data_IF_690331763551
#
_entry.id   IF_690331763551
#
_cell.length_a   1.000
_cell.length_b   1.000
_cell.length_c   1.000
_cell.angle_alpha   90.00
_cell.angle_beta   90.00
_cell.angle_gamma   90.00
#
_symmetry.space_group_name_H-M   'P 1'
#
loop_
_entity.id
_entity.type
_entity.pdbx_description
1 polymer ?
#
# COMPACT_ATOMS: atom_id res chain seq x y z
N UNK A 1 5.27 9.79 5.30
CA UNK A 1 4.22 11.46 4.88
C UNK A 1 2.94 11.13 5.74
N UNK A 2 2.21 12.29 6.10
CA UNK A 2 0.56 12.32 6.64
C UNK A 2 0.09 13.21 6.00
N UNK A 3 -1.41 13.05 5.94
CA UNK A 3 -2.44 14.12 5.55
C UNK A 3 -3.68 14.64 6.75
N UNK A 4 -3.06 15.51 7.72
CA UNK A 4 -4.19 15.95 8.49
C UNK A 4 -5.28 16.79 7.84
N UNK A 5 -6.34 16.71 8.46
CA UNK A 5 -7.55 17.29 8.20
C UNK A 5 -7.99 18.40 9.09
N UNK A 6 -8.58 19.46 8.66
CA UNK A 6 -8.80 20.90 9.22
C UNK A 6 -9.08 20.29 11.07
N UNK A 7 -8.89 20.97 11.95
CA UNK A 7 -9.26 20.84 13.01
C UNK A 7 -8.74 19.31 13.52
N UNK A 8 -8.01 18.66 12.81
CA UNK A 8 -7.06 17.02 14.07
C UNK A 8 -6.60 17.54 14.86
N UNK A 9 -7.21 16.82 16.30
CA UNK A 9 -7.15 17.31 17.45
C UNK A 9 -6.46 16.31 18.01
N UNK A 10 -5.71 16.09 19.01
CA UNK A 10 -4.53 14.68 20.08
C UNK A 10 -4.78 15.40 21.20
N UNK A 11 -4.16 13.97 21.99
CA UNK A 11 -4.36 14.33 23.45
C UNK A 11 -3.34 13.02 23.81
N UNK A 12 -2.98 13.37 25.21
CA UNK A 12 -2.22 12.12 25.74
C UNK A 12 -2.34 12.49 27.42
N UNK A 13 -3.62 11.80 27.64
CA UNK A 13 -4.06 11.60 29.09
C UNK A 13 -3.39 10.68 30.29
N UNK A 14 -2.35 10.39 29.85
CA UNK A 14 -1.75 9.20 30.67
C UNK A 14 -0.91 9.82 32.15
N UNK A 15 -1.64 10.68 32.74
CA UNK A 15 -1.01 11.19 33.48
C UNK A 15 -0.43 10.53 35.01
N UNK A 16 -0.83 9.36 34.80
CA UNK A 16 -0.17 8.35 36.14
C UNK A 16 0.99 7.56 35.76
N UNK A 17 1.00 7.21 34.26
CA UNK A 17 2.46 6.53 33.62
C UNK A 17 3.75 6.43 33.17
N UNK A 18 3.76 7.91 33.26
CA UNK A 18 5.11 8.69 33.08
C UNK A 18 5.49 8.59 31.44
N UNK A 19 6.54 8.27 31.00
CA UNK A 19 7.01 9.58 29.33
C UNK A 19 6.43 8.51 28.17
N UNK A 20 5.64 7.61 28.16
CA UNK A 20 4.86 7.05 27.18
C UNK A 20 4.22 7.34 26.61
N UNK A 21 3.92 8.60 25.68
CA UNK A 21 3.10 9.53 25.58
C UNK A 21 3.14 9.50 24.21
N UNK A 22 4.13 8.94 23.33
CA UNK A 22 4.30 9.04 21.80
C UNK A 22 3.21 7.90 20.78
N UNK A 23 2.51 8.58 20.14
CA UNK A 23 2.57 7.60 18.57
C UNK A 23 2.94 7.45 17.15
N UNK A 24 2.07 6.58 16.37
CA UNK A 24 2.82 6.53 15.64
C UNK A 24 1.54 6.61 14.57
N UNK A 25 1.97 7.41 13.66
CA UNK A 25 0.40 7.68 12.21
C UNK A 25 1.85 7.61 10.86
N UNK A 26 1.49 5.95 10.11
CA UNK A 26 2.68 5.71 9.43
C UNK A 26 2.24 6.29 7.87
N UNK A 27 3.33 6.01 7.20
CA UNK A 27 3.34 7.00 5.97
C UNK A 27 1.66 6.45 5.30
N UNK A 28 1.94 7.97 4.47
CA UNK A 28 0.04 7.67 3.28
C UNK A 28 -0.97 7.82 4.56
N UNK A 29 -0.92 7.72 5.78
CA UNK A 29 -2.19 7.85 6.34
C UNK A 29 -2.96 9.34 6.56
N UNK A 30 -4.12 9.41 6.63
CA UNK A 30 -4.91 10.97 6.52
C UNK A 30 -5.64 10.56 7.74
N UNK A 31 -6.22 11.55 8.56
CA UNK A 31 -7.37 11.91 9.37
C UNK A 31 -8.58 12.89 8.56
N UNK A 32 -9.54 12.93 8.89
CA UNK A 32 -11.15 13.83 8.52
C UNK A 32 -10.56 15.33 9.03
N UNK A 33 -11.34 16.07 9.16
CA UNK A 33 -12.02 17.15 9.61
C UNK A 33 -12.88 17.03 11.33
N UNK A 34 -11.85 17.54 12.26
CA UNK A 34 -12.80 17.73 12.98
C UNK A 34 -12.25 16.20 14.24
N UNK A 35 -11.17 15.29 13.48
CA UNK A 35 -10.28 13.90 14.07
C UNK A 35 -10.13 14.05 15.44
N UNK A 36 -10.35 12.81 16.04
CA UNK A 36 -9.12 13.20 17.35
C UNK A 36 -8.13 12.02 17.50
N UNK A 37 -7.47 11.64 17.90
CA UNK A 37 -6.58 10.50 18.63
C UNK A 37 -6.07 10.82 19.80
N UNK A 38 -6.58 9.65 20.86
CA UNK A 38 -5.49 9.62 21.85
C UNK A 38 -4.57 8.57 21.95
N UNK A 39 -3.25 9.17 22.51
CA UNK A 39 -2.12 8.94 22.33
C UNK A 39 -2.10 8.10 23.37
N UNK A 40 -1.17 6.68 23.74
CA UNK A 40 -0.35 6.57 22.00
C UNK A 40 -0.78 5.01 21.22
N UNK A 41 -1.19 5.68 20.32
CA UNK A 41 -1.74 5.20 19.54
C UNK A 41 -0.87 4.56 18.32
N UNK A 42 -1.36 3.23 17.58
CA UNK A 42 -0.31 3.31 16.19
C UNK A 42 -1.45 3.13 14.80
N UNK A 43 -1.35 3.52 13.90
CA UNK A 43 -1.92 3.83 12.84
C UNK A 43 -1.10 3.19 11.31
N UNK A 44 -1.88 2.16 11.16
CA UNK A 44 -0.93 1.59 9.62
C UNK A 44 -0.77 2.46 8.61
N UNK A 45 -0.10 2.26 7.43
CA UNK A 45 0.13 3.00 6.60
C UNK A 45 -0.95 3.12 5.72
N UNK A 46 -1.06 4.26 5.13
CA UNK A 46 -2.40 4.54 4.19
C UNK A 46 -3.84 4.31 4.54
N UNK A 47 -3.71 4.65 6.08
CA UNK A 47 -5.27 4.39 6.85
C UNK A 47 -5.91 5.80 6.87
N UNK A 48 -7.01 5.95 6.88
CA UNK A 48 -7.88 7.01 6.78
C UNK A 48 -8.55 6.53 8.69
N UNK A 49 -8.60 7.88 9.38
CA UNK A 49 -8.83 8.12 10.73
C UNK A 49 -10.44 9.11 10.81
N UNK A 50 -11.46 8.63 11.05
CA UNK A 50 -12.41 8.97 10.92
C UNK A 50 -13.09 9.27 12.13
N UNK A 51 -13.45 10.47 12.26
CA UNK A 51 -13.85 11.00 14.04
C UNK A 51 -12.81 10.65 15.15
N UNK A 52 -14.00 10.24 16.75
CA UNK A 52 -12.66 10.29 17.52
C UNK A 52 -12.50 9.15 18.33
N UNK A 53 -10.84 8.80 18.32
CA UNK A 53 -10.17 7.56 18.75
C UNK A 53 -9.80 7.88 19.88
N UNK A 54 -10.83 7.44 21.19
CA UNK A 54 -10.09 7.77 22.49
C UNK A 54 -9.47 6.35 22.99
N UNK A 55 -9.44 5.12 21.82
CA UNK A 55 -8.93 3.95 22.75
C UNK A 55 -7.21 4.13 21.79
N UNK A 56 -6.00 3.23 22.69
CA UNK A 56 -4.98 3.19 22.26
C UNK A 56 -5.11 2.20 21.51
N UNK A 57 -5.66 2.41 20.07
CA UNK A 57 -5.13 0.99 19.10
C UNK A 57 -3.88 1.03 18.21
N UNK A 58 -3.48 -0.22 18.31
CA UNK A 58 -2.70 -0.45 17.02
C UNK A 58 -2.94 -1.26 15.71
N UNK A 59 -2.84 -0.39 15.17
CA UNK A 59 -3.65 -0.78 13.94
C UNK A 59 -1.75 -1.05 12.59
N UNK A 60 -1.02 -1.20 13.21
CA UNK A 60 -0.15 -0.86 12.52
C UNK A 60 0.20 -2.29 10.97
N UNK A 61 0.21 -2.84 11.91
CA UNK A 61 0.08 -4.64 10.88
C UNK A 61 -1.49 -4.36 10.22
N UNK A 62 -2.65 -3.37 9.86
CA UNK A 62 -3.55 -3.87 9.57
C UNK A 62 -3.24 -2.11 8.02
N UNK A 63 -2.42 -2.01 7.22
CA UNK A 63 -2.42 -1.37 6.47
C UNK A 63 -3.75 -0.52 5.36
N UNK A 64 -3.45 0.15 4.93
CA UNK A 64 -4.91 1.00 4.06
C UNK A 64 -6.44 0.55 4.88
N UNK A 65 -6.25 0.50 5.83
CA UNK A 65 -7.36 0.38 6.77
C UNK A 65 -8.44 1.79 7.36
N UNK A 66 -9.91 1.82 6.97
CA UNK A 66 -10.29 3.02 7.98
C UNK A 66 -10.85 2.74 8.65
N UNK A 67 -9.89 3.82 10.32
CA UNK A 67 -10.57 3.52 11.39
C UNK A 67 -12.03 4.42 11.46
N UNK A 68 -12.79 3.93 11.83
CA UNK A 68 -14.30 4.52 12.07
C UNK A 68 -14.73 4.79 13.70
N UNK A 69 -14.86 6.29 14.15
CA UNK A 69 -15.73 5.85 15.34
C UNK A 69 -17.45 6.07 15.11
N UNK A 70 -17.72 4.81 15.92
CA UNK A 70 -19.21 4.47 16.35
C UNK A 70 -19.30 4.56 17.25
N UNK A 71 -20.58 4.86 17.48
CA UNK A 71 -20.68 4.57 19.24
C UNK A 71 -19.55 4.91 20.46
N UNK A 72 -18.64 6.14 19.91
CA UNK A 72 -17.88 5.72 21.31
C UNK A 72 -16.84 4.57 20.86
N UNK A 73 -16.70 3.94 20.09
CA UNK A 73 -15.61 2.48 19.72
C UNK A 73 -15.46 2.77 18.54
N UNK A 74 -14.27 2.41 18.56
CA UNK A 74 -13.26 2.29 16.78
C UNK A 74 -13.60 1.17 16.36
N UNK A 75 -14.44 1.55 14.68
CA UNK A 75 -14.21 -0.04 13.95
C UNK A 75 -13.20 0.39 13.06
N UNK A 76 -12.90 -1.23 12.73
CA UNK A 76 -11.87 -0.97 11.65
C UNK A 76 -12.61 -2.16 10.69
N UNK A 77 -11.99 -1.35 9.37
CA UNK A 77 -12.61 -1.73 8.09
C UNK A 77 -11.17 -2.20 7.64
N UNK A 78 -10.20 -3.33 7.87
CA UNK A 78 -9.27 -3.71 6.84
C UNK A 78 -9.35 -3.72 5.08
N UNK A 79 -8.00 -2.93 5.01
CA UNK A 79 -7.75 -2.47 3.22
C UNK A 79 -8.48 -1.87 2.32
N UNK A 80 -9.81 -1.58 3.25
CA UNK A 80 -10.74 -0.60 2.19
C UNK A 80 -10.33 0.47 1.37
N UNK A 81 -9.11 1.33 1.53
CA UNK A 81 -8.92 2.39 1.46
C UNK A 81 -7.90 2.35 0.30
N UNK A 82 -7.33 0.89 -0.14
CA UNK A 82 -6.67 0.39 -1.29
C UNK A 82 -7.52 0.44 -2.52
N UNK A 83 -8.75 0.61 -2.32
CA UNK A 83 -9.65 1.06 -3.90
C UNK A 83 -10.18 2.22 -3.55
N UNK A 84 -9.63 3.00 -2.77
CA UNK A 84 -9.91 4.94 -3.03
C UNK A 84 -9.42 5.26 -3.71
N UNK A 85 -10.64 5.81 -4.59
CA UNK A 85 -10.07 7.26 -5.93
C UNK A 85 -8.93 8.16 -4.65
N UNK A 86 -9.51 8.82 -3.54
CA UNK A 86 -8.24 9.31 -2.95
C UNK A 86 -7.23 9.13 -2.58
N UNK A 87 -6.76 7.97 -2.51
CA UNK A 87 -5.35 7.28 -2.08
C UNK A 87 -4.51 7.13 -3.20
N UNK A 88 -5.04 6.37 -4.56
CA UNK A 88 -4.57 6.46 -5.93
C UNK A 88 -4.25 7.99 -6.30
N UNK A 89 -5.22 8.85 -5.74
CA UNK A 89 -4.96 10.09 -6.30
C UNK A 89 -3.62 10.83 -5.39
N UNK A 90 -3.66 10.90 -3.82
CA UNK A 90 -2.76 11.51 -3.05
C UNK A 90 -0.99 10.41 -3.63
N UNK A 91 -1.44 9.23 -3.94
CA UNK A 91 0.02 8.69 -4.05
C UNK A 91 0.60 9.38 -5.42
N UNK A 92 -0.17 9.34 -6.21
CA UNK A 92 0.60 10.31 -7.50
C UNK A 92 0.60 11.31 -7.46
N UNK A 93 -0.24 12.88 -6.57
CA UNK A 93 0.20 13.77 -6.54
C UNK A 93 1.50 14.36 -5.75
N UNK A 94 2.15 13.47 -5.19
CA UNK A 94 3.24 13.53 -3.95
C UNK A 94 4.46 13.41 -4.78
N UNK A 95 5.33 12.62 -5.83
CA UNK A 95 6.24 12.77 -6.60
C UNK A 95 5.83 14.05 -7.33
N UNK A 96 5.04 14.53 -7.68
CA UNK A 96 4.41 15.74 -8.54
C UNK A 96 4.72 17.07 -7.52
N UNK A 97 4.58 16.76 -6.03
CA UNK A 97 4.90 18.19 -5.77
C UNK A 97 6.27 17.75 -4.84
N UNK A 98 7.50 17.20 -5.23
CA UNK A 98 8.20 16.97 -5.11
C UNK A 98 9.56 18.32 -5.37
N UNK A 99 9.39 19.32 -5.00
CA UNK A 99 9.98 20.49 -5.39
C UNK A 99 11.36 20.87 -5.25
N UNK A 100 12.18 19.72 -4.67
CA UNK A 100 13.27 19.90 -4.05
C UNK A 100 14.05 20.40 -5.71
N UNK A 101 15.09 21.12 -5.27
CA UNK A 101 15.88 21.55 -6.43
C UNK A 101 16.78 21.68 -6.48
N UNK A 102 17.19 21.36 -5.20
CA UNK A 102 18.79 21.51 -5.01
C UNK A 102 19.25 19.84 -5.46
N UNK A 103 20.98 19.76 -6.52
CA UNK A 103 21.65 18.83 -6.60
C UNK A 103 21.83 17.80 -5.41
N UNK A 104 21.64 18.29 -4.35
CA UNK A 104 22.30 17.54 -3.65
C UNK A 104 20.87 17.19 -2.25
N UNK A 105 20.45 16.13 -2.95
CA UNK A 105 19.14 15.39 -2.31
C UNK A 105 19.67 14.34 -1.12
N UNK A 106 19.43 15.23 0.59
CA UNK A 106 19.77 14.68 1.41
C UNK A 106 19.54 13.49 1.37
N UNK A 107 17.95 13.86 1.79
CA UNK A 107 16.76 12.87 1.79
C UNK A 107 16.27 11.81 0.82
N UNK A 108 16.73 11.01 1.11
CA UNK A 108 16.21 9.72 0.13
C UNK A 108 15.01 9.37 0.31
N UNK A 109 14.17 9.28 -0.60
CA UNK A 109 12.27 9.37 -0.53
C UNK A 109 11.88 8.42 -1.78
N UNK A 110 11.40 7.21 -1.17
CA UNK A 110 10.86 6.26 -2.10
C UNK A 110 8.97 6.79 -2.14
N UNK A 111 8.64 7.05 -3.31
CA UNK A 111 7.12 7.64 -3.44
C UNK A 111 6.42 5.99 -3.42
N UNK A 112 6.67 4.52 -3.87
CA UNK A 112 5.95 3.92 -4.06
C UNK A 112 5.29 3.59 -3.05
N UNK A 113 3.38 3.33 -3.24
CA UNK A 113 2.24 2.64 -2.84
C UNK A 113 2.69 1.63 -1.91
N UNK A 114 2.47 0.40 -3.07
CA UNK A 114 2.89 -0.76 -2.73
C UNK A 114 5.05 -0.80 -2.97
N UNK A 115 5.02 -1.30 -1.83
CA UNK A 115 6.52 -2.03 -1.24
C UNK A 115 6.76 -3.11 -0.39
N UNK A 116 7.55 -3.41 -0.16
CA UNK A 116 8.23 -4.30 0.89
C UNK A 116 7.45 -4.23 1.83
N UNK A 117 7.92 -3.30 2.45
CA UNK A 117 7.00 -2.28 3.67
C UNK A 117 5.72 -2.27 3.96
N UNK A 118 5.03 -1.64 2.99
CA UNK A 118 3.55 -2.45 3.07
C UNK A 118 2.80 -3.61 3.06
N UNK A 119 3.44 -4.10 2.32
CA UNK A 119 3.11 -5.68 1.82
C UNK A 119 3.24 -6.79 2.76
N UNK A 120 4.56 -6.63 3.26
CA UNK A 120 5.01 -7.32 4.60
C UNK A 120 3.73 -7.54 5.91
N UNK A 121 3.29 -5.52 5.76
CA UNK A 121 2.56 -5.71 6.92
C UNK A 121 1.24 -6.12 6.44
N UNK A 122 0.65 -6.37 4.86
CA UNK A 122 -0.51 -7.23 4.67
C UNK A 122 -0.54 -8.16 4.67
N UNK A 123 0.75 -8.87 4.41
CA UNK A 123 0.70 -10.38 4.97
C UNK A 123 0.73 -10.90 6.72
N UNK A 124 1.53 -10.00 7.96
CA UNK A 124 1.07 -9.65 9.20
C UNK A 124 -0.94 -9.84 8.78
N UNK A 125 -1.10 -8.84 8.59
CA UNK A 125 -2.80 -8.48 8.40
C UNK A 125 -3.48 -9.85 8.26
N UNK A 126 -3.31 -10.46 6.74
CA UNK A 126 -3.82 -11.67 6.74
C UNK A 126 -4.16 -12.53 8.21
N UNK A 127 -2.62 -12.69 8.58
CA UNK A 127 -2.88 -13.60 9.41
C UNK A 127 -3.38 -13.48 10.77
N UNK A 128 -3.27 -12.25 11.26
CA UNK A 128 -4.19 -11.44 12.01
C UNK A 128 -5.52 -11.91 11.90
N UNK A 129 -6.37 -11.73 10.49
CA UNK A 129 -7.38 -11.33 10.36
C UNK A 129 -7.86 -13.03 10.56
N UNK A 130 -6.93 -13.77 10.04
CA UNK A 130 -7.27 -15.35 10.17
C UNK A 130 -7.42 -16.32 10.96
N UNK A 131 -6.35 -15.73 11.93
CA UNK A 131 -6.50 -15.97 13.72
C UNK A 131 -7.91 -15.47 14.42
N UNK A 132 -8.03 -14.64 14.28
CA UNK A 132 -9.22 -13.88 14.99
C UNK A 132 -10.67 -14.70 14.43
N UNK A 133 -10.81 -14.96 12.63
CA UNK A 133 -11.19 -16.26 12.54
C UNK A 133 -11.41 -17.36 13.31
N UNK A 134 -10.30 -17.75 13.45
CA UNK A 134 -9.48 -19.40 13.91
C UNK A 134 -10.72 -19.10 15.84
N UNK A 135 -10.05 -18.08 16.23
CA UNK A 135 -10.62 -18.31 17.95
C UNK A 135 -11.66 -17.93 18.20
N UNK A 136 -12.35 -16.64 17.05
CA UNK A 136 -13.76 -16.56 17.69
C UNK A 136 -14.76 -16.94 16.72
N UNK A 137 -14.31 -18.06 15.95
CA UNK A 137 -15.61 -18.60 14.86
C UNK A 137 -15.51 -18.00 13.61
N UNK A 138 -15.63 -18.35 12.14
CA UNK A 138 -16.39 -17.73 11.24
C UNK A 138 -17.29 -17.23 11.34
N UNK A 139 -18.61 -17.75 11.97
CA UNK A 139 -19.75 -17.04 11.83
C UNK A 139 -19.74 -15.90 12.94
N UNK A 140 -18.58 -15.88 13.48
CA UNK A 140 -18.97 -14.67 14.36
C UNK A 140 -19.20 -13.11 13.87
N UNK A 141 -20.13 -12.47 14.64
CA UNK A 141 -20.96 -11.08 14.01
C UNK A 141 -19.69 -10.09 13.79
N UNK A 142 -18.75 -9.76 14.76
CA UNK A 142 -17.54 -9.24 15.17
C UNK A 142 -16.22 -10.08 15.75
N UNK A 143 -15.27 -8.84 15.65
CA UNK A 143 -13.74 -9.15 15.95
C UNK A 143 -13.59 -8.38 16.55
N UNK A 144 -13.05 -8.80 17.96
CA UNK A 144 -12.29 -7.73 18.98
C UNK A 144 -10.49 -7.85 18.42
N UNK A 145 -10.11 -6.43 18.08
CA UNK A 145 -8.57 -6.89 17.98
C UNK A 145 -8.25 -5.16 18.65
N UNK A 146 -6.81 -5.17 19.42
CA UNK A 146 -6.40 -3.86 20.40
C UNK A 146 -7.23 -2.78 20.28
N UNK A 147 -8.15 -3.13 21.13
CA UNK A 147 -9.27 -2.42 21.84
C UNK A 147 -10.14 -1.40 20.65
N UNK A 148 -10.20 -2.75 19.19
CA UNK A 148 -10.84 -2.25 18.12
C UNK A 148 -11.84 -3.12 17.80
N UNK A 149 -13.23 -3.18 16.94
CA UNK A 149 -13.88 -3.83 16.19
C UNK A 149 -13.99 -4.43 14.88
N UNK A 150 -13.71 -5.06 14.48
CA UNK A 150 -14.06 -5.51 13.12
C UNK A 150 -15.22 -6.26 12.95
N UNK A 151 -16.03 -6.33 12.09
CA UNK A 151 -17.34 -6.74 11.62
C UNK A 151 -17.22 -7.59 10.77
N UNK A 152 -17.91 -9.37 10.62
CA UNK A 152 -17.67 -10.21 9.84
C UNK A 152 -17.42 -9.53 8.43
N UNK A 153 -18.04 -8.97 7.78
CA UNK A 153 -18.41 -8.64 6.71
C UNK A 153 -16.94 -7.76 6.11
N UNK A 154 -16.38 -6.93 7.31
CA UNK A 154 -15.14 -6.14 6.93
C UNK A 154 -13.96 -7.17 6.97
N UNK A 155 -13.77 -7.90 8.06
CA UNK A 155 -13.09 -8.68 8.14
C UNK A 155 -12.58 -9.81 6.75
N UNK A 156 -13.91 -10.30 6.51
CA UNK A 156 -14.09 -11.04 5.26
C UNK A 156 -13.42 -10.20 3.79
N UNK A 157 -14.33 -9.38 3.76
CA UNK A 157 -13.57 -8.31 2.60
C UNK A 157 -12.20 -7.90 2.76
N UNK A 158 -11.51 -7.74 4.10
CA UNK A 158 -10.41 -6.84 4.26
C UNK A 158 -9.16 -8.80 3.78
N UNK A 159 -10.04 -9.83 4.10
CA UNK A 159 -8.71 -10.67 3.01
C UNK A 159 -8.86 -10.45 1.85
N UNK A 160 -9.93 -10.41 1.36
CA UNK A 160 -10.01 -10.77 -0.09
C UNK A 160 -9.29 -9.07 -0.66
N UNK A 161 -9.56 -8.44 -0.30
CA UNK A 161 -8.66 -6.96 -0.56
C UNK A 161 -7.22 -7.23 -0.20
N UNK A 162 -6.37 -7.83 0.51
CA UNK A 162 -4.96 -8.06 0.66
C UNK A 162 -4.91 -8.79 -0.37
N UNK A 163 -5.53 -10.03 0.07
CA UNK A 163 -4.61 -11.05 -1.51
C UNK A 163 -4.71 -10.94 -2.64
N UNK A 164 -5.53 -9.33 -3.29
CA UNK A 164 -5.47 -8.85 -4.72
C UNK A 164 -4.65 -7.85 -4.51
N UNK A 165 -3.61 -7.73 -3.75
CA UNK A 165 -2.93 -6.44 -3.30
C UNK A 165 -1.60 -7.48 -3.57
N UNK A 166 -1.47 -8.14 -2.74
CA UNK A 166 -0.31 -9.39 -2.72
C UNK A 166 0.11 -9.95 -4.31
N UNK A 167 -1.04 -10.22 -5.15
CA UNK A 167 -0.81 -10.89 -6.52
C UNK A 167 -0.35 -9.71 -7.06
N UNK A 168 -0.86 -8.61 -6.48
CA UNK A 168 -0.64 -6.96 -7.71
C UNK A 168 1.06 -6.98 -7.70
N UNK A 169 1.29 -7.12 -6.65
CA UNK A 169 2.73 -6.84 -6.16
C UNK A 169 3.77 -7.35 -6.86
N UNK A 170 3.66 -8.88 -6.33
CA UNK A 170 4.56 -10.05 -6.82
C UNK A 170 4.31 -9.91 -8.44
N UNK A 171 3.19 -10.25 -8.66
CA UNK A 171 3.25 -10.42 -10.14
C UNK A 171 4.02 -9.37 -11.27
N UNK A 172 3.44 -8.31 -10.24
CA UNK A 172 4.33 -7.08 -10.88
C UNK A 172 5.85 -7.02 -10.86
N UNK A 173 6.61 -7.05 -9.77
CA UNK A 173 7.89 -7.71 -9.74
C UNK A 173 8.73 -8.76 -10.58
N UNK A 174 7.57 -9.79 -10.68
CA UNK A 174 8.11 -10.55 -11.43
C UNK A 174 8.07 -10.25 -12.77
N UNK A 175 7.05 -9.78 -13.88
CA UNK A 175 6.80 -8.90 -14.75
C UNK A 175 8.13 -8.49 -15.42
N UNK A 176 8.31 -7.24 -14.21
CA UNK A 176 9.38 -6.42 -14.74
C UNK A 176 10.53 -7.29 -14.44
N UNK A 177 11.28 -8.48 -13.65
CA UNK A 177 12.32 -9.00 -13.47
C UNK A 177 12.50 -9.33 -14.93
N UNK A 178 11.64 -10.15 -15.53
CA UNK A 178 11.59 -11.26 -16.87
C UNK A 178 11.03 -9.54 -18.15
N UNK A 179 10.76 -8.80 -17.90
CA UNK A 179 10.48 -7.46 -19.04
C UNK A 179 11.99 -7.61 -20.16
N UNK A 180 11.40 -7.50 -21.48
CA UNK A 180 12.73 -7.81 -22.75
C UNK A 180 13.70 -8.23 -22.63
N UNK A 181 13.25 -9.64 -21.85
CA UNK A 181 14.44 -10.67 -21.91
C UNK A 181 13.30 -11.88 -22.52
N UNK A 182 14.20 -12.24 -23.89
CA UNK A 182 13.57 -13.79 -24.54
C UNK A 182 14.66 -14.93 -23.79
N UNK A 183 13.74 -16.18 -24.07
CA UNK A 183 14.17 -17.32 -23.07
C UNK A 183 13.86 -18.63 -24.06
N UNK A 184 14.51 -19.56 -24.49
CA UNK A 184 15.15 -20.45 -24.74
C UNK A 184 15.35 -21.48 -24.10
N UNK A 185 14.81 -21.58 -23.24
CA UNK A 185 14.17 -22.97 -21.74
C UNK A 185 14.10 -22.35 -19.84
N UNK A 186 13.07 -23.89 -19.49
CA UNK A 186 13.05 -22.70 -18.15
C UNK A 186 14.03 -22.71 -17.43
N UNK A 187 15.50 -23.01 -17.85
CA UNK A 187 16.56 -22.86 -17.14
C UNK A 187 17.02 -21.26 -17.16
N UNK A 188 17.30 -21.21 -18.18
CA UNK A 188 17.15 -19.62 -18.39
C UNK A 188 16.58 -18.78 -18.03
N UNK A 189 15.10 -18.84 -17.61
CA UNK A 189 13.97 -17.83 -17.20
C UNK A 189 14.63 -18.31 -15.58
N UNK A 190 14.94 -19.61 -14.72
CA UNK A 190 15.38 -19.40 -13.10
C UNK A 190 16.49 -18.89 -13.07
N UNK A 191 17.33 -18.83 -13.75
CA UNK A 191 19.01 -18.10 -13.77
C UNK A 191 18.59 -16.94 -13.39
N UNK A 192 17.53 -16.13 -14.54
CA UNK A 192 16.81 -14.72 -14.49
C UNK A 192 16.17 -14.31 -13.21
N UNK A 193 15.63 -14.99 -12.30
CA UNK A 193 14.56 -15.05 -11.47
C UNK A 193 15.47 -15.09 -10.32
N UNK A 194 17.03 -15.67 -10.32
CA UNK A 194 17.83 -15.68 -8.99
C UNK A 194 18.09 -14.38 -8.63
N UNK A 195 18.02 -13.57 -7.58
CA UNK A 195 18.63 -12.09 -7.27
C UNK A 195 19.94 -12.15 -7.40
N UNK A 196 20.46 -13.30 -7.10
CA UNK A 196 21.92 -12.72 -6.87
C UNK A 196 22.72 -12.47 -5.62
N UNK A 197 21.70 -12.30 -4.98
CA UNK A 197 22.14 -11.60 -3.58
C UNK A 197 21.10 -11.97 -2.60
N UNK A 198 21.05 -11.77 -1.12
CA UNK A 198 20.78 -11.73 0.17
C UNK A 198 20.29 -10.51 0.65
N UNK A 199 20.90 -9.51 0.08
CA UNK A 199 20.32 -8.05 0.36
C UNK A 199 18.46 -8.14 0.12
N UNK A 200 17.94 -7.52 0.69
CA UNK A 200 16.83 -7.27 0.59
C UNK A 200 15.74 -8.02 1.69
N UNK A 201 16.12 -9.46 2.02
CA UNK A 201 15.65 -10.20 3.14
C UNK A 201 15.30 -9.93 4.20
N UNK A 202 14.54 -10.64 4.50
CA UNK A 202 13.22 -10.30 6.04
C UNK A 202 12.70 -8.80 6.04
N UNK A 203 12.64 -8.55 7.31
CA UNK A 203 11.93 -7.18 7.41
C UNK A 203 12.81 -5.78 6.79
N UNK A 204 11.13 -4.68 5.96
CA UNK A 204 11.74 -3.80 5.48
C UNK A 204 11.08 -2.71 6.90
N UNK A 205 11.64 -1.36 6.53
CA UNK A 205 11.18 -0.47 7.55
C UNK A 205 11.00 1.03 6.74
N UNK A 206 10.46 1.86 7.27
CA UNK A 206 10.52 3.33 6.55
C UNK A 206 11.35 3.99 7.65
N UNK A 207 11.97 4.59 7.06
CA UNK A 207 13.07 5.71 7.63
C UNK A 207 12.66 6.95 7.10
N UNK A 208 11.90 7.78 7.67
CA UNK A 208 11.23 9.07 7.10
C UNK A 208 11.23 9.13 5.70
N UNK A 209 10.87 8.22 4.87
CA UNK A 209 10.93 8.25 3.47
C UNK A 209 11.91 7.27 2.60
N UNK A 210 12.93 6.33 3.30
CA UNK A 210 13.92 5.72 2.88
C UNK A 210 13.00 4.30 3.18
N UNK A 211 12.32 3.55 2.44
CA UNK A 211 12.06 2.26 2.12
C UNK A 211 13.20 1.24 2.21
N UNK A 212 14.11 0.49 3.22
CA UNK A 212 15.00 -0.26 3.24
C UNK A 212 15.07 -1.40 4.03
N UNK A 213 15.63 -2.52 3.77
CA UNK A 213 15.41 -3.53 4.31
C UNK A 213 16.26 -3.16 6.34
N UNK A 214 15.29 -3.97 7.23
CA UNK A 214 16.06 -3.90 8.41
C UNK A 214 17.53 -3.93 8.53
N UNK A 215 17.61 -5.01 8.19
CA UNK A 215 19.05 -6.06 8.17
C UNK A 215 20.23 -4.69 7.90
N UNK A 216 20.06 -3.84 6.79
CA UNK A 216 21.42 -2.93 6.24
C UNK A 216 21.03 -1.66 7.14
N UNK A 217 19.93 -1.51 7.71
CA UNK A 217 19.81 -0.42 9.04
C UNK A 217 21.12 -0.98 10.24
N UNK A 218 19.96 -2.53 10.43
CA UNK A 218 20.90 -2.70 11.90
C UNK A 218 22.66 -2.43 11.99
N UNK A 219 22.64 -3.18 10.44
CA UNK A 219 24.14 -2.88 9.92
C UNK A 219 24.77 -1.69 10.41
N UNK A 220 24.11 -0.82 9.56
CA UNK A 220 25.01 0.71 10.07
C UNK A 220 24.53 1.11 11.72
N UNK A 221 23.79 0.50 12.16
CA UNK A 221 23.67 0.78 13.69
C UNK A 221 24.79 0.24 14.77
N UNK A 222 25.41 -0.65 14.11
CA UNK A 222 26.09 -1.85 14.34
C UNK A 222 27.44 -1.15 14.32
N UNK A 223 27.64 -0.17 12.41
CA UNK A 223 28.73 0.30 12.18
C UNK A 223 28.92 1.77 13.32
N UNK A 224 27.81 2.28 13.47
CA UNK A 224 28.34 3.25 14.32
C UNK A 224 28.42 3.53 15.62
N UNK A 225 27.73 2.41 16.25
CA UNK A 225 28.33 1.88 17.38
C UNK A 225 30.07 1.57 17.82
N UNK A 226 30.27 0.60 16.90
CA UNK A 226 31.33 0.45 17.08
C UNK A 226 32.66 1.53 16.84
N UNK A 227 32.10 2.64 16.37
CA UNK A 227 33.37 3.75 16.01
C UNK A 227 33.74 3.37 14.41
N UNK A 228 33.25 2.36 13.92
CA UNK A 228 33.64 2.61 12.48
C UNK A 228 33.01 3.45 11.66
N UNK A 229 31.78 4.05 11.64
CA UNK A 229 31.86 4.98 10.73
C UNK A 229 31.31 6.22 12.14
N UNK A 230 32.03 7.40 11.28
CA UNK A 230 32.04 8.30 12.60
C UNK A 230 31.67 10.09 12.09
N UNK A 231 31.53 10.36 11.00
CA UNK A 231 31.15 11.00 10.31
C UNK A 231 29.70 10.75 9.62
N UNK A 232 28.91 12.11 9.85
CA UNK A 232 27.23 12.81 9.43
C UNK A 232 26.97 11.50 7.75
N UNK A 233 28.70 12.10 6.53
CA UNK A 233 28.24 11.83 5.44
C UNK A 233 28.59 10.54 5.25
N UNK A 234 29.01 9.40 5.50
CA UNK A 234 29.21 7.63 5.70
C UNK A 234 27.59 7.68 5.66
N UNK A 235 27.27 7.87 6.55
CA UNK A 235 25.75 7.16 6.96
C UNK A 235 24.65 7.91 5.89
N UNK A 236 24.93 9.33 5.37
CA UNK A 236 24.46 9.31 4.30
C UNK A 236 24.41 8.33 2.97
N UNK A 237 25.78 8.48 2.81
CA UNK A 237 26.15 7.19 1.66
C UNK A 237 25.76 6.24 1.90
N UNK A 238 25.62 5.41 2.96
CA UNK A 238 24.75 4.21 2.79
C UNK A 238 23.26 4.09 2.42
N UNK A 239 22.29 5.35 3.49
CA UNK A 239 21.63 5.92 2.77
C UNK A 239 21.26 5.85 0.88
N UNK A 240 21.85 6.66 0.76
CA UNK A 240 22.11 7.08 -0.84
C UNK A 240 22.35 5.37 -1.68
N UNK A 241 22.89 4.69 -1.49
CA UNK A 241 23.42 3.26 -2.01
C UNK A 241 21.84 2.46 -1.49
N UNK A 242 21.43 2.12 -0.47
CA UNK A 242 20.26 1.99 -0.44
C UNK A 242 19.09 2.18 -1.28
N UNK A 243 18.83 3.63 -1.59
CA UNK A 243 18.05 3.80 -2.46
C UNK A 243 18.68 3.48 -3.85
N UNK A 244 19.57 4.00 -3.85
CA UNK A 244 19.83 3.59 -5.69
C UNK A 244 19.83 2.46 -6.16
N UNK A 245 19.91 1.49 -4.73
CA UNK A 245 19.69 -0.01 -4.91
C UNK A 245 18.27 -0.76 -4.28
N UNK A 246 17.18 -0.02 -4.29
CA UNK A 246 15.92 -0.19 -4.01
C UNK A 246 15.54 -1.30 -4.88
N UNK A 247 15.44 -1.13 -6.03
CA UNK A 247 14.81 -2.30 -6.64
C UNK A 247 15.33 -3.42 -7.09
N UNK A 248 16.64 -3.73 -6.79
CA UNK A 248 17.51 -4.79 -6.35
C UNK A 248 17.31 -5.59 -5.45
N UNK A 249 16.95 -5.18 -4.05
CA UNK A 249 16.72 -5.63 -2.98
C UNK A 249 15.22 -5.40 -2.77
N UNK A 250 14.55 -5.27 -3.48
CA UNK A 250 12.96 -4.85 -3.81
C UNK A 250 13.07 -6.53 -4.32
N UNK A 251 13.61 -7.05 -5.41
CA UNK A 251 13.70 -7.78 -6.01
C UNK A 251 14.12 -9.08 -4.95
N UNK A 252 14.54 -9.05 -4.43
CA UNK A 252 15.16 -10.06 -3.74
C UNK A 252 14.12 -10.27 -2.49
N UNK A 253 13.42 -9.23 -1.96
CA UNK A 253 12.00 -9.69 -0.99
C UNK A 253 11.15 -10.35 -2.04
N UNK A 254 10.63 -10.23 -2.92
CA UNK A 254 9.73 -10.41 -4.12
C UNK A 254 9.92 -11.69 -3.96
N UNK A 255 11.10 -11.66 -4.45
CA UNK A 255 11.51 -13.57 -5.12
C UNK A 255 10.90 -13.91 -4.12
N UNK A 256 11.56 -14.27 -2.73
CA UNK A 256 11.48 -15.01 -1.41
C UNK A 256 9.98 -14.86 -1.15
N UNK A 257 8.95 -13.88 -1.51
CA UNK A 257 7.46 -14.44 -0.79
C UNK A 257 6.89 -14.69 -2.17
N UNK A 258 7.28 -14.50 -3.51
CA UNK A 258 6.69 -15.33 -4.50
C UNK A 258 6.62 -16.85 -4.23
N UNK A 259 8.10 -17.46 -3.36
CA UNK A 259 8.41 -19.01 -3.52
C UNK A 259 7.30 -19.14 -2.55
N UNK A 260 7.22 -18.64 -1.16
CA UNK A 260 6.22 -18.84 -0.31
C UNK A 260 5.40 -18.53 -0.37
N UNK A 261 4.47 -17.77 -0.84
CA UNK A 261 2.88 -17.51 -0.94
C UNK A 261 2.21 -18.28 -2.23
N UNK A 262 3.17 -18.50 -3.49
CA UNK A 262 3.08 -19.32 -4.15
C UNK A 262 3.22 -21.36 -4.01
N UNK A 263 4.00 -21.49 -3.26
CA UNK A 263 4.53 -22.76 -2.51
C UNK A 263 4.94 -23.21 -3.72
N UNK A 264 6.22 -22.20 -4.02
CA UNK A 264 7.42 -22.79 -5.46
C UNK A 264 8.49 -23.18 -4.69
N UNK A 265 9.00 -23.93 -5.75
CA UNK A 265 10.52 -23.96 -5.56
C UNK A 265 11.58 -23.21 -6.38
N UNK A 266 13.08 -22.61 -6.12
CA UNK A 266 13.27 -22.31 -6.96
C UNK A 266 13.73 -23.15 -8.19
N UNK A 267 14.29 -24.46 -8.19
CA UNK A 267 14.46 -25.11 -8.65
C UNK A 267 13.64 -25.69 -9.50
N UNK A 268 12.38 -26.04 -9.24
CA UNK A 268 11.54 -26.40 -9.91
C UNK A 268 10.37 -25.49 -10.69
N UNK A 269 10.42 -24.05 -10.77
CA UNK A 269 9.59 -23.26 -11.59
C UNK A 269 9.94 -23.72 -13.19
N UNK A 270 8.67 -23.44 -13.66
CA UNK A 270 8.64 -23.69 -15.06
C UNK A 270 7.58 -22.17 -15.76
N UNK A 271 8.07 -21.93 -16.80
CA UNK A 271 7.46 -20.85 -17.55
C UNK A 271 5.76 -21.17 -17.37
N UNK A 272 5.20 -22.73 -17.11
CA UNK A 272 3.81 -22.94 -16.97
C UNK A 272 3.27 -21.69 -15.50
N UNK A 273 4.16 -21.74 -14.18
CA UNK A 273 4.00 -21.43 -13.13
C UNK A 273 4.05 -19.93 -12.90
N UNK A 274 4.98 -19.15 -14.06
CA UNK A 274 5.48 -18.05 -14.51
C UNK A 274 3.66 -17.43 -15.14
N UNK A 275 3.38 -18.05 -15.94
CA UNK A 275 1.97 -17.64 -16.60
C UNK A 275 0.59 -18.04 -15.87
N UNK A 276 0.98 -18.81 -14.48
CA UNK A 276 0.08 -18.45 -13.96
C UNK A 276 -0.36 -17.49 -12.77
N UNK A 277 0.99 -16.81 -12.49
CA UNK A 277 1.23 -16.37 -11.40
C UNK A 277 1.03 -14.58 -12.45
N UNK A 278 1.23 -14.40 -13.42
CA UNK A 278 0.94 -13.50 -14.11
C UNK A 278 -0.51 -13.35 -14.66
N UNK A 279 -1.23 -14.69 -15.23
CA UNK A 279 -2.78 -14.42 -14.90
C UNK A 279 -3.34 -14.06 -14.00
N UNK A 280 -3.15 -14.41 -12.49
CA UNK A 280 -3.39 -14.10 -11.35
C UNK A 280 -3.18 -12.66 -11.26
N UNK A 281 -1.99 -12.40 -11.17
CA UNK A 281 -2.00 -10.80 -10.99
C UNK A 281 -2.37 -9.84 -12.37
N UNK A 282 -3.06 -10.13 -13.54
CA UNK A 282 -4.12 -9.80 -14.66
C UNK A 282 -5.23 -9.41 -13.89
N UNK A 283 -5.76 -10.42 -13.61
CA UNK A 283 -7.12 -10.49 -12.97
C UNK A 283 -7.37 -9.59 -11.41
N UNK A 284 -6.19 -9.77 -10.64
CA UNK A 284 -6.32 -8.90 -9.62
C UNK A 284 -5.81 -7.10 -9.78
N UNK A 285 -5.03 -7.01 -11.02
CA UNK A 285 -5.33 -5.22 -11.25
C UNK A 285 -6.39 -4.83 -11.81
N UNK A 286 -7.09 -6.20 -12.67
CA UNK A 286 -8.18 -5.50 -13.52
C UNK A 286 -9.32 -5.02 -12.30
N UNK A 287 -9.91 -6.17 -11.53
CA UNK A 287 -10.37 -5.93 -10.37
C UNK A 287 -10.58 -5.00 -9.44
N UNK A 288 -9.12 -4.81 -9.13
CA UNK A 288 -8.77 -3.32 -8.24
C UNK A 288 -9.18 -2.14 -8.85
N UNK A 289 -8.59 -1.98 -10.27
CA UNK A 289 -8.94 -0.84 -11.16
C UNK A 289 -10.06 -1.07 -11.30
N UNK A 290 -11.39 -1.94 -11.58
CA UNK A 290 -12.97 -1.69 -11.70
C UNK A 290 -13.18 -1.13 -10.16
N UNK A 291 -12.58 -1.75 -9.34
CA UNK A 291 -13.55 -1.02 -7.82
C UNK A 291 -12.96 0.38 -7.49
N UNK A 292 -11.48 0.84 -8.24
CA UNK A 292 -11.40 2.48 -8.24
C UNK A 292 -12.47 3.22 -8.84
N UNK A 293 -12.22 2.64 -10.23
CA UNK A 293 -13.51 3.17 -11.21
C UNK A 293 -14.92 3.29 -10.73
N UNK A 294 -15.16 2.48 -9.88
CA UNK A 294 -16.37 2.05 -9.10
C UNK A 294 -16.59 3.38 -7.88
N UNK A 295 -15.35 3.50 -7.30
CA UNK A 295 -15.23 4.31 -6.57
C UNK A 295 -15.45 5.97 -6.93
N UNK A 296 -14.58 6.19 -8.29
CA UNK A 296 -14.41 7.41 -8.46
C UNK A 296 -16.05 8.10 -8.98
N UNK A 297 -16.67 6.76 -9.70
CA UNK A 297 -17.81 6.73 -10.21
C UNK A 297 -18.76 7.42 -9.26
N UNK A 298 -18.73 7.42 -7.48
CA UNK A 298 -19.79 8.16 -6.51
C UNK A 298 -19.66 9.30 -6.40
N UNK A 299 -18.19 9.80 -6.82
CA UNK A 299 -18.30 11.13 -6.83
C UNK A 299 -18.14 12.10 -7.71
N UNK A 300 -18.90 11.29 -8.77
CA UNK A 300 -20.08 12.03 -9.91
C UNK A 300 -21.55 11.63 -9.79
N UNK A 301 -21.99 11.03 -8.36
CA UNK A 301 -22.82 11.38 -8.21
C UNK A 301 -24.32 12.14 -7.71
N UNK A 302 -25.61 12.00 -8.27
CA UNK A 302 -26.81 13.35 -7.48
C UNK A 302 -26.45 14.32 -6.29
N UNK A 303 -25.96 13.21 -5.23
CA UNK A 303 -25.77 13.74 -4.11
C UNK A 303 -24.38 14.79 -4.60
N UNK A 304 -23.51 14.44 -5.05
CA UNK A 304 -21.84 15.19 -4.89
C UNK A 304 -22.04 16.09 -5.94
N UNK A 305 -23.07 16.39 -6.70
CA UNK A 305 -23.18 17.57 -7.23
C UNK A 305 -23.78 18.93 -6.61
N UNK A 306 -23.02 19.63 -6.84
CA UNK A 306 -23.26 21.54 -5.94
C UNK A 306 -23.79 22.51 -7.54
N UNK A 307 -24.46 23.23 -7.12
CA UNK A 307 -25.13 24.01 -7.72
C UNK A 307 -24.00 25.44 -7.69
N UNK A 308 -24.42 26.51 -8.30
CA UNK A 308 -23.93 27.57 -7.82
C UNK A 308 -24.83 28.91 -7.46
N UNK A 309 -26.03 28.67 -7.90
CA UNK A 309 -27.10 29.39 -8.27
C UNK A 309 -27.91 28.87 -6.71
N UNK A 310 -28.42 29.70 -6.14
CA UNK A 310 -29.05 29.73 -4.61
C UNK A 310 -30.54 28.98 -5.11
N UNK A 311 -31.22 29.59 -6.35
CA UNK A 311 -32.34 29.41 -6.52
C UNK A 311 -32.36 28.56 -8.21
N UNK A 312 -31.33 27.78 -8.21
CA UNK A 312 -31.01 26.72 -9.37
C UNK A 312 -31.61 25.14 -9.53
N UNK A 313 -32.43 25.45 -10.12
CA UNK A 313 -32.73 24.06 -10.56
C UNK A 313 -32.08 22.69 -10.72
N UNK A 314 -32.61 21.01 -10.95
CA UNK A 314 -31.38 19.96 -10.87
C UNK A 314 -30.60 20.02 -12.42
N UNK A 315 -31.76 20.48 -12.98
CA UNK A 315 -30.79 20.34 -14.15
C UNK A 315 -29.54 21.76 -14.64
N UNK A 316 -29.86 22.76 -13.69
CA UNK A 316 -29.08 24.27 -13.37
C UNK A 316 -27.90 23.42 -12.79
N UNK A 317 -27.62 22.94 -11.56
CA UNK A 317 -27.04 22.04 -11.01
C UNK A 317 -26.26 21.15 -11.54
N UNK A 318 -26.80 20.27 -12.31
CA UNK A 318 -26.44 19.38 -12.94
C UNK A 318 -25.24 19.90 -13.97
N UNK A 319 -25.50 20.44 -14.58
CA UNK A 319 -24.87 21.55 -15.93
C UNK A 319 -23.63 22.41 -15.07
N UNK A 320 -24.19 22.94 -14.22
CA UNK A 320 -22.91 23.83 -13.52
C UNK A 320 -21.58 22.46 -12.35
N UNK A 321 -22.38 21.83 -12.18
CA UNK A 321 -21.25 20.80 -11.58
C UNK A 321 -20.43 19.91 -13.22
N UNK A 322 -21.34 19.89 -14.18
CA UNK A 322 -20.66 19.39 -15.53
C UNK A 322 -19.36 19.98 -15.84
N UNK A 323 -19.78 21.50 -16.13
CA UNK A 323 -18.93 22.48 -16.54
C UNK A 323 -17.67 22.95 -15.68
N UNK A 324 -17.82 22.48 -14.27
CA UNK A 324 -16.77 22.64 -13.49
C UNK A 324 -15.66 21.11 -13.10
N UNK A 325 -16.40 20.01 -13.22
CA UNK A 325 -15.87 18.81 -12.83
C UNK A 325 -15.41 17.40 -14.07
N UNK A 326 -16.16 18.64 -15.61
CA UNK A 326 -16.46 17.62 -16.67
C UNK A 326 -17.07 16.74 -16.20
N UNK A 327 -17.90 15.66 -17.45
CA UNK A 327 -18.60 14.48 -17.76
C UNK A 327 -17.27 13.26 -17.06
N UNK A 328 -18.44 12.47 -16.25
CA UNK A 328 -17.43 11.28 -15.97
C UNK A 328 -16.48 10.33 -16.86
N UNK A 329 -17.08 10.50 -17.85
CA UNK A 329 -16.31 9.56 -18.75
C UNK A 329 -15.14 10.74 -19.80
N UNK A 330 -15.16 11.93 -19.68
CA UNK A 330 -14.32 12.64 -20.16
C UNK A 330 -13.00 13.06 -18.84
N UNK A 331 -13.54 12.44 -17.66
CA UNK A 331 -12.21 13.13 -16.39
C UNK A 331 -10.90 12.29 -16.57
N UNK A 332 -10.08 12.74 -16.29
CA UNK A 332 -8.78 12.65 -17.01
C UNK A 332 -8.00 10.80 -16.08
N UNK A 333 -8.58 11.31 -14.65
CA UNK A 333 -8.43 10.18 -13.51
C UNK A 333 -9.12 8.81 -14.18
N UNK A 334 -10.54 9.06 -14.45
CA UNK A 334 -11.19 8.12 -15.32
C UNK A 334 -10.25 7.24 -16.60
N UNK A 335 -10.13 8.04 -17.26
CA UNK A 335 -9.45 7.96 -18.53
C UNK A 335 -8.24 7.46 -18.38
N UNK A 336 -7.36 7.47 -17.14
CA UNK A 336 -6.26 7.05 -16.86
C UNK A 336 -6.13 5.47 -15.84
N UNK A 337 -7.19 5.56 -15.37
CA UNK A 337 -7.66 4.09 -14.69
C UNK A 337 -8.40 3.44 -16.03
N UNK A 338 -8.65 3.35 -16.82
CA UNK A 338 -8.99 2.98 -18.38
C UNK A 338 -8.14 2.16 -18.57
N UNK A 339 -7.27 2.98 -19.43
CA UNK A 339 -6.06 3.09 -19.59
C UNK A 339 -4.99 2.36 -19.11
N UNK A 340 -4.96 2.19 -18.23
CA UNK A 340 -3.74 1.59 -17.23
C UNK A 340 -4.72 -0.02 -17.42
N UNK A 341 -5.74 -0.78 -16.93
CA UNK A 341 -6.14 -1.75 -17.51
C UNK A 341 -5.83 -2.09 -18.52
N UNK A 342 -5.92 -1.62 -19.81
CA UNK A 342 -5.56 -1.80 -21.15
C UNK A 342 -4.23 -2.08 -21.25
N UNK A 343 -3.39 -1.19 -20.94
CA UNK A 343 -1.57 -1.11 -20.54
C UNK A 343 -1.51 -2.55 -19.82
N UNK A 344 -1.87 -3.09 -19.32
CA UNK A 344 -1.76 -4.26 -18.03
C UNK A 344 -2.23 -5.42 -18.38
N UNK A 345 -3.49 -4.94 -18.93
CA UNK A 345 -3.85 -6.78 -20.09
C UNK A 345 -2.44 -6.97 -21.14
N UNK A 346 -2.20 -5.97 -22.04
CA UNK A 346 -1.43 -5.99 -23.15
C UNK A 346 -0.03 -6.46 -22.24
N UNK A 347 0.74 -6.05 -20.81
CA UNK A 347 1.76 -6.54 -20.66
C UNK A 347 1.71 -7.97 -20.37
N UNK A 348 0.60 -7.85 -19.25
CA UNK A 348 0.32 -9.81 -19.37
C UNK A 348 0.36 -10.75 -20.17
N UNK A 349 -0.16 -10.66 -21.66
CA UNK A 349 -0.31 -10.91 -22.63
C UNK A 349 0.72 -10.71 -23.29
N UNK A 350 1.70 -10.12 -23.83
CA UNK A 350 3.27 -9.91 -23.99
C UNK A 350 3.91 -11.12 -23.35
N UNK A 351 4.10 -11.16 -22.02
CA UNK A 351 4.93 -11.85 -21.70
C UNK A 351 4.50 -13.40 -21.50
N UNK A 352 2.95 -13.68 -21.58
CA UNK A 352 2.27 -15.15 -21.82
C UNK A 352 2.49 -15.56 -23.37
N UNK A 353 2.60 -14.83 -24.43
CA UNK A 353 3.16 -15.29 -25.46
C UNK A 353 4.73 -15.12 -25.70
N UNK A 354 5.23 -14.17 -25.27
CA UNK A 354 7.03 -14.74 -24.90
C UNK A 354 7.22 -15.95 -24.76
N UNK A 355 6.57 -16.44 -23.62
CA UNK A 355 7.18 -17.71 -23.13
C UNK A 355 6.05 -18.67 -22.99
N UNK A 356 5.29 -18.66 -23.69
CA UNK A 356 4.56 -19.85 -24.57
C UNK A 356 4.54 -20.90 -24.91
N UNK A 357 5.96 -21.16 -25.33
CA UNK A 357 6.86 -21.62 -26.56
C UNK A 357 7.41 -22.82 -25.39
N UNK A 358 7.78 -22.51 -24.33
CA UNK A 358 8.46 -23.07 -23.02
C UNK A 358 7.81 -23.96 -22.58
N UNK A 359 6.21 -24.13 -22.19
CA UNK A 359 5.20 -24.88 -21.32
C UNK A 359 5.42 -26.29 -21.70
#
# INVERSE_FOLDING_TARGET
>A
FMNAGSGSNQSNHMYKLGPIHQGIVERGAKTTSNSYVMWPAKVGAFSLILGRHIQHADTSNLPFSYLVEKDNSTYIAPAVNLRSVGTIRDAKKWPERDRRKDPDKLDCINFNLLSPYTIQKVFAGIEILRNLQATAGETSEIYTYQSCIITNRALKRGLDLYEIIIHKFLGNSLIKRLEGTRFNSNEEIRERLDPGTTVGLGEWVDLSGLIAPKTEIDNLLNRIESGEITRLQEINEVFADLHANYYVNEWTWAWDKILSFYQLTPEAITAADVIRIVKKWEESVVSLDEMIYSDARKEFSLSFKTGFGADGNIQEKALDFEYVRGAFDKNPFVITTLKHIEVKKALGAELIERISHLR
#
